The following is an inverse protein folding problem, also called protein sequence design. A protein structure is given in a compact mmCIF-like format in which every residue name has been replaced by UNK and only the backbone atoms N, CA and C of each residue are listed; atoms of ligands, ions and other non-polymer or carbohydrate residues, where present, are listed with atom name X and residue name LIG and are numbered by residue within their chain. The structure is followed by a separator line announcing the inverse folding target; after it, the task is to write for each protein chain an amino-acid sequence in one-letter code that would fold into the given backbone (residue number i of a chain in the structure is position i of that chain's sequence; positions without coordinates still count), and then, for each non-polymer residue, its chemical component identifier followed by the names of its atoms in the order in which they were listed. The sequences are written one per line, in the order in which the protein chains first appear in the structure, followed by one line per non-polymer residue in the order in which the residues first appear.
data_IF_482561695809
#
_entry.id   IF_482561695809
#
_cell.length_a   1.000
_cell.length_b   1.000
_cell.length_c   1.000
_cell.angle_alpha   90.00
_cell.angle_beta   90.00
_cell.angle_gamma   90.00
#
_symmetry.space_group_name_H-M   'P 1'
#
loop_
_entity.id
_entity.type
_entity.pdbx_description
1 polymer ?
#
# COMPACT_ATOMS: atom_id res chain seq x y z
N UNK A 1 77.62 27.07 12.13
CA UNK A 1 77.03 26.22 11.77
C UNK A 1 76.71 24.88 12.41
N UNK A 2 75.93 24.56 13.16
CA UNK A 2 75.00 23.63 13.83
C UNK A 2 75.42 22.27 13.23
N UNK A 3 75.60 21.09 13.71
CA UNK A 3 75.11 19.83 12.98
C UNK A 3 73.81 19.51 13.29
N UNK A 4 73.04 19.16 12.29
CA UNK A 4 71.49 18.87 11.99
C UNK A 4 71.44 17.32 12.85
N UNK A 5 70.53 17.08 13.74
CA UNK A 5 70.73 15.52 14.23
C UNK A 5 69.59 14.64 13.18
N UNK A 6 70.40 14.03 13.21
CA UNK A 6 69.71 12.78 11.95
C UNK A 6 68.42 12.05 12.85
N UNK A 7 67.49 12.90 12.58
CA UNK A 7 66.00 12.44 13.06
C UNK A 7 65.70 10.93 12.45
N UNK A 8 66.33 9.70 13.23
CA UNK A 8 65.67 8.42 12.45
C UNK A 8 64.74 8.39 12.13
N UNK A 9 64.43 7.63 10.83
CA UNK A 9 63.02 7.60 9.87
C UNK A 9 62.47 6.69 10.84
N UNK A 10 60.82 7.18 10.58
CA UNK A 10 59.84 6.97 11.56
C UNK A 10 59.85 4.95 11.41
N UNK A 11 60.22 3.78 12.33
CA UNK A 11 59.88 2.59 12.17
C UNK A 11 58.38 2.67 12.18
N UNK A 12 58.01 2.24 10.63
CA UNK A 12 57.08 1.05 10.46
C UNK A 12 57.18 -0.12 10.90
N UNK A 13 56.03 -0.24 11.96
CA UNK A 13 55.59 -1.55 12.35
C UNK A 13 55.53 -2.16 10.94
N UNK A 14 56.04 -3.01 10.83
CA UNK A 14 55.64 -3.96 9.45
C UNK A 14 55.07 -4.94 10.17
N UNK A 15 53.52 -4.75 9.52
CA UNK A 15 52.39 -5.51 9.66
C UNK A 15 52.76 -6.61 8.95
N UNK A 16 53.57 -7.67 9.51
CA UNK A 16 54.31 -8.85 8.62
C UNK A 16 52.50 -9.55 7.74
N UNK A 17 52.44 -9.43 6.51
CA UNK A 17 51.58 -10.06 6.14
C UNK A 17 51.03 -11.34 6.06
N UNK A 18 49.81 -11.50 6.13
CA UNK A 18 49.17 -12.96 6.60
C UNK A 18 49.78 -13.87 6.18
N UNK A 19 51.07 -14.52 6.24
CA UNK A 19 51.75 -15.21 5.45
C UNK A 19 51.75 -16.76 5.05
N UNK A 20 51.09 -16.84 6.62
CA UNK A 20 50.61 -18.35 6.68
C UNK A 20 49.23 -18.22 6.10
N UNK A 21 48.64 -19.21 4.99
CA UNK A 21 47.65 -19.86 4.12
C UNK A 21 46.45 -20.23 5.32
N UNK A 22 45.58 -20.94 4.52
CA UNK A 22 44.47 -21.14 5.58
C UNK A 22 44.82 -22.65 6.77
N UNK A 23 44.64 -22.42 7.81
CA UNK A 23 45.06 -23.74 8.52
C UNK A 23 44.21 -24.42 8.65
N UNK A 24 43.15 -24.74 7.63
CA UNK A 24 42.10 -25.57 7.50
C UNK A 24 40.87 -25.48 5.93
N UNK A 25 40.58 -26.24 5.33
CA UNK A 25 39.65 -26.47 4.40
C UNK A 25 38.23 -25.73 4.92
N UNK A 26 38.13 -24.39 4.38
CA UNK A 26 36.75 -23.98 4.15
C UNK A 26 36.07 -23.41 3.40
N UNK A 27 34.65 -23.38 3.79
CA UNK A 27 34.01 -22.31 2.47
C UNK A 27 33.17 -21.22 2.94
N UNK A 28 33.17 -20.14 1.83
CA UNK A 28 32.33 -19.17 2.38
C UNK A 28 30.70 -19.19 1.15
N UNK A 29 30.13 -18.51 1.74
CA UNK A 29 29.40 -17.90 0.00
C UNK A 29 29.02 -17.13 0.21
N UNK A 30 29.10 -16.16 -1.10
CA UNK A 30 28.59 -14.68 -1.30
C UNK A 30 27.81 -14.78 -2.58
N UNK A 31 26.39 -13.95 -2.54
CA UNK A 31 25.17 -14.10 -2.73
C UNK A 31 24.92 -15.18 -3.39
N UNK A 32 25.02 -16.20 -2.38
CA UNK A 32 24.42 -17.20 -2.49
C UNK A 32 25.31 -18.46 -2.90
N UNK A 33 26.68 -18.02 -3.84
CA UNK A 33 27.46 -18.92 -4.60
C UNK A 33 28.19 -19.35 -3.80
N UNK A 34 28.90 -20.56 -3.73
CA UNK A 34 29.99 -20.87 -2.56
C UNK A 34 31.36 -21.40 -3.18
N UNK A 35 32.28 -21.05 -2.65
CA UNK A 35 33.41 -20.66 -2.69
C UNK A 35 34.60 -21.29 -1.99
N UNK A 36 35.23 -22.77 -1.85
CA UNK A 36 36.16 -23.53 -1.50
C UNK A 36 37.36 -22.86 -1.00
N UNK A 37 38.07 -23.35 -0.30
CA UNK A 37 39.28 -22.64 0.06
C UNK A 37 40.08 -24.19 0.73
N UNK A 38 41.41 -24.68 0.15
CA UNK A 38 42.25 -25.28 0.62
C UNK A 38 43.40 -24.78 2.15
N UNK A 39 43.50 -25.81 2.78
CA UNK A 39 44.44 -25.34 3.70
C UNK A 39 45.81 -25.61 2.89
N UNK A 40 46.05 -23.85 3.42
CA UNK A 40 48.02 -23.52 3.08
C UNK A 40 47.35 -22.53 2.05
N UNK A 41 45.91 -22.29 1.38
CA UNK A 41 45.89 -21.26 0.47
C UNK A 41 46.02 -20.08 1.16
N UNK A 42 46.92 -18.95 0.15
CA UNK A 42 47.03 -17.46 0.99
C UNK A 42 45.97 -16.74 0.19
N UNK A 43 46.24 -15.32 0.76
CA UNK A 43 45.08 -14.43 0.51
C UNK A 43 44.93 -14.13 -0.98
N UNK A 44 45.91 -14.13 -1.67
CA UNK A 44 45.99 -13.90 -2.88
C UNK A 44 45.37 -15.20 -3.50
N UNK A 45 45.54 -16.55 -3.27
CA UNK A 45 44.84 -17.74 -3.99
C UNK A 45 43.26 -17.34 -3.58
N UNK A 46 43.29 -17.17 -2.17
CA UNK A 46 41.29 -16.77 -1.84
C UNK A 46 40.98 -15.80 -2.99
N UNK A 47 41.43 -14.58 -2.87
CA UNK A 47 41.12 -13.57 -3.86
C UNK A 47 40.84 -14.12 -5.28
N UNK A 48 41.75 -15.10 -5.82
CA UNK A 48 42.15 -15.22 -7.05
C UNK A 48 40.42 -16.55 -7.84
N UNK A 49 40.53 -17.07 -6.38
CA UNK A 49 39.53 -18.27 -6.47
C UNK A 49 38.19 -17.55 -6.63
N UNK A 50 37.68 -16.44 -5.23
CA UNK A 50 36.63 -15.14 -5.92
C UNK A 50 36.68 -15.02 -7.04
N UNK A 51 37.47 -14.12 -7.55
CA UNK A 51 37.54 -13.45 -8.82
C UNK A 51 36.88 -14.33 -9.95
N UNK A 52 37.89 -15.53 -10.02
CA UNK A 52 37.85 -16.41 -11.09
C UNK A 52 37.16 -18.00 -10.61
N UNK A 53 36.47 -18.13 -9.78
CA UNK A 53 35.23 -18.96 -9.26
C UNK A 53 36.59 -20.57 -9.79
N UNK A 54 37.56 -20.10 -8.76
CA UNK A 54 38.55 -21.47 -8.95
C UNK A 54 38.79 -22.00 -10.22
N UNK A 55 38.48 -21.22 -11.42
CA UNK A 55 38.92 -21.93 -12.56
C UNK A 55 40.22 -21.11 -13.25
N UNK A 56 41.28 -21.78 -13.52
CA UNK A 56 42.77 -20.99 -13.79
C UNK A 56 42.53 -20.99 -15.13
N UNK A 57 42.92 -19.36 -15.57
CA UNK A 57 43.01 -18.84 -17.23
C UNK A 57 41.67 -18.16 -17.90
N UNK A 58 40.61 -17.86 -16.96
CA UNK A 58 39.40 -17.31 -17.61
C UNK A 58 39.00 -16.02 -15.95
N UNK A 59 39.62 -14.86 -16.48
CA UNK A 59 39.50 -13.91 -15.57
C UNK A 59 38.25 -13.41 -15.38
N UNK A 60 37.80 -13.22 -13.76
CA UNK A 60 36.75 -12.72 -13.78
C UNK A 60 34.88 -13.94 -13.92
N UNK A 61 35.00 -14.85 -13.88
CA UNK A 61 34.16 -16.03 -14.00
C UNK A 61 33.53 -16.01 -12.53
N UNK A 62 34.08 -15.92 -11.37
CA UNK A 62 33.62 -15.36 -10.28
C UNK A 62 32.71 -14.39 -10.08
N UNK A 63 33.56 -13.52 -10.59
CA UNK A 63 32.60 -11.62 -10.42
C UNK A 63 31.61 -11.92 -11.43
N UNK A 64 31.63 -12.61 -12.45
CA UNK A 64 29.97 -12.74 -13.44
C UNK A 64 29.41 -12.82 -12.70
N UNK A 65 29.45 -14.18 -11.72
CA UNK A 65 28.44 -14.97 -11.43
C UNK A 65 28.07 -14.39 -9.80
N UNK A 66 29.07 -13.97 -9.08
CA UNK A 66 28.15 -12.97 -7.98
C UNK A 66 28.31 -11.32 -8.04
N UNK A 67 28.91 -10.57 -9.20
CA UNK A 67 28.67 -9.24 -9.35
C UNK A 67 29.85 -9.06 -8.32
N UNK A 68 30.65 -9.77 -7.55
CA UNK A 68 31.64 -9.06 -6.63
C UNK A 68 32.88 -9.36 -7.04
N UNK A 69 33.92 -8.48 -6.17
CA UNK A 69 35.18 -8.08 -6.68
C UNK A 69 35.93 -8.48 -5.56
N UNK A 70 36.90 -9.57 -5.31
CA UNK A 70 37.69 -9.45 -4.10
C UNK A 70 39.29 -9.04 -4.68
N UNK A 71 39.69 -8.06 -3.79
CA UNK A 71 41.15 -7.48 -3.38
C UNK A 71 41.35 -7.74 -2.40
N UNK A 72 42.97 -8.01 -1.98
CA UNK A 72 44.01 -7.62 -1.37
C UNK A 72 44.26 -6.38 -0.65
N UNK A 73 43.85 -5.77 0.13
CA UNK A 73 44.47 -4.22 0.33
C UNK A 73 44.89 -4.52 1.72
N UNK A 74 46.02 -4.26 1.55
CA UNK A 74 47.10 -4.27 3.37
C UNK A 74 46.86 -5.49 4.23
N UNK A 75 47.19 -6.90 3.37
CA UNK A 75 46.94 -7.52 4.31
C UNK A 75 45.75 -8.31 4.52
N UNK A 76 44.70 -7.80 3.99
CA UNK A 76 42.83 -7.66 4.15
C UNK A 76 42.31 -8.62 2.90
N UNK A 77 41.24 -9.19 3.26
CA UNK A 77 40.63 -9.83 2.08
C UNK A 77 39.37 -8.39 2.11
N UNK A 78 39.53 -7.49 0.97
CA UNK A 78 38.01 -6.62 0.42
C UNK A 78 37.62 -7.14 -0.65
N UNK A 79 36.29 -7.24 -0.31
CA UNK A 79 35.17 -7.53 -1.04
C UNK A 79 34.34 -6.16 -1.26
N UNK A 80 34.04 -6.02 -3.21
CA UNK A 80 33.91 -4.62 -3.35
C UNK A 80 32.41 -5.01 -4.67
N UNK A 81 31.42 -4.34 -4.54
CA UNK A 81 30.29 -4.25 -5.84
C UNK A 81 30.89 -4.28 -6.99
N UNK A 82 31.12 -5.17 -8.36
CA UNK A 82 31.15 -4.66 -9.32
C UNK A 82 29.82 -4.17 -10.32
N UNK A 83 29.15 -4.48 -9.96
CA UNK A 83 27.54 -4.62 -10.64
C UNK A 83 26.57 -3.50 -9.37
N UNK A 84 27.15 -2.73 -8.53
CA UNK A 84 26.17 -1.90 -7.75
C UNK A 84 25.28 -2.11 -6.56
N UNK A 85 24.91 -3.93 -6.87
CA UNK A 85 24.39 -4.71 -5.87
C UNK A 85 25.16 -4.87 -4.34
N UNK A 86 23.96 -5.20 -3.72
CA UNK A 86 24.50 -5.78 -2.37
C UNK A 86 25.30 -6.57 -2.26
N UNK A 87 26.15 -6.95 -1.33
CA UNK A 87 27.21 -8.05 -1.24
C UNK A 87 26.47 -8.74 -0.23
N UNK A 88 26.10 -9.88 -0.38
CA UNK A 88 25.45 -10.79 0.93
C UNK A 88 26.84 -12.10 1.46
N UNK A 89 26.96 -12.18 2.21
CA UNK A 89 28.23 -13.07 3.07
C UNK A 89 27.90 -13.85 3.78
N UNK A 90 27.61 -15.47 3.68
CA UNK A 90 27.35 -16.41 4.77
C UNK A 90 28.51 -17.32 4.92
N UNK A 91 28.55 -17.57 6.00
CA UNK A 91 29.25 -19.29 6.00
C UNK A 91 29.41 -20.10 5.07
N UNK A 92 29.67 -20.97 4.25
CA UNK A 92 30.13 -22.49 4.18
C UNK A 92 28.20 -23.30 4.74
N UNK A 93 27.75 -24.08 3.04
CA UNK A 93 26.77 -24.63 4.10
C UNK A 93 27.06 -26.11 4.30
N UNK A 94 28.28 -26.42 3.73
CA UNK A 94 28.92 -27.61 4.48
C UNK A 94 29.48 -27.84 5.58
N UNK A 95 30.66 -29.59 5.73
CA UNK A 95 31.26 -29.23 6.98
C UNK A 95 32.24 -28.34 7.32
N UNK A 96 32.83 -27.90 5.83
CA UNK A 96 33.80 -26.47 6.37
C UNK A 96 33.28 -25.34 6.56
N UNK A 97 31.99 -25.04 6.85
CA UNK A 97 31.53 -23.79 6.23
C UNK A 97 31.24 -23.25 7.97
N UNK A 98 31.40 -23.72 8.90
CA UNK A 98 31.12 -23.47 10.08
C UNK A 98 32.36 -22.37 10.24
N UNK A 99 31.87 -20.81 10.92
CA UNK A 99 33.24 -19.92 11.19
C UNK A 99 34.36 -19.50 10.06
N UNK A 100 33.93 -20.57 8.59
CA UNK A 100 34.66 -19.62 7.61
C UNK A 100 34.99 -18.19 7.70
N UNK A 101 34.47 -17.57 7.69
CA UNK A 101 34.45 -16.41 7.49
C UNK A 101 35.37 -15.47 8.67
N UNK A 102 35.32 -16.56 9.98
CA UNK A 102 36.10 -15.66 10.79
C UNK A 102 37.36 -15.87 10.64
N UNK A 103 38.17 -17.40 9.65
CA UNK A 103 39.19 -17.42 9.02
C UNK A 103 39.65 -16.58 8.33
N UNK A 104 38.71 -16.05 7.92
CA UNK A 104 39.00 -15.36 6.42
C UNK A 104 39.13 -13.79 7.37
N UNK A 105 39.02 -13.41 8.44
CA UNK A 105 38.81 -11.88 9.04
C UNK A 105 37.70 -10.93 8.69
N UNK A 106 36.74 -11.78 7.83
CA UNK A 106 35.07 -11.33 7.62
C UNK A 106 34.11 -12.00 8.86
N UNK A 107 33.05 -10.76 8.68
CA UNK A 107 31.61 -11.30 9.47
C UNK A 107 30.62 -11.32 8.54
N UNK A 108 29.44 -12.02 8.65
CA UNK A 108 28.35 -12.58 7.85
C UNK A 108 27.66 -11.24 7.88
N UNK A 109 26.94 -10.79 6.76
CA UNK A 109 26.05 -9.90 6.70
C UNK A 109 25.50 -9.37 5.11
N UNK A 110 24.44 -8.70 5.08
CA UNK A 110 24.43 -8.11 3.75
C UNK A 110 25.01 -6.86 3.88
N UNK A 111 25.77 -6.14 2.67
CA UNK A 111 25.93 -4.58 2.42
C UNK A 111 24.67 -4.03 2.20
N UNK A 112 24.45 -2.90 2.23
CA UNK A 112 23.75 -2.10 1.22
C UNK A 112 24.45 -0.79 0.51
N UNK A 113 24.33 -1.17 -0.94
CA UNK A 113 24.95 -0.40 -1.95
C UNK A 113 24.17 1.04 -1.90
N UNK A 114 25.23 1.95 -1.72
CA UNK A 114 24.40 3.59 -2.24
C UNK A 114 25.39 3.97 -3.32
N UNK A 115 24.52 5.20 -3.83
CA UNK A 115 24.86 5.84 -4.47
C UNK A 115 25.86 6.96 -4.44
N UNK A 116 26.80 6.27 -5.50
CA UNK A 116 28.19 6.83 -5.71
C UNK A 116 28.74 8.36 -5.76
N UNK A 117 27.46 9.07 -5.89
CA UNK A 117 27.23 10.82 -6.22
C UNK A 117 25.81 11.14 -5.63
N UNK A 118 25.23 12.26 -5.52
CA UNK A 118 24.07 13.16 -6.04
C UNK A 118 23.56 12.77 -7.06
N UNK A 119 22.12 12.55 -7.53
CA UNK A 119 21.39 12.65 -8.66
C UNK A 119 19.74 12.74 -8.52
N UNK A 120 18.96 12.18 -9.54
CA UNK A 120 17.95 12.61 -9.44
C UNK A 120 16.78 12.03 -10.52
N UNK A 121 16.29 11.76 -10.14
CA UNK A 121 15.00 11.15 -11.07
C UNK A 121 13.98 11.80 -11.30
N UNK A 122 12.83 12.15 -12.62
CA UNK A 122 11.36 12.41 -12.76
C UNK A 122 10.61 11.30 -12.42
N UNK A 123 9.29 11.48 -11.60
CA UNK A 123 8.71 10.44 -11.60
C UNK A 123 7.05 11.27 -11.29
N UNK A 124 5.49 10.65 -12.56
CA UNK A 124 5.32 11.49 -12.89
C UNK A 124 5.88 13.16 -12.90
N UNK A 125 6.32 13.84 -13.65
CA UNK A 125 6.48 15.12 -13.48
C UNK A 125 7.26 16.03 -12.46
N UNK A 126 7.11 14.89 -11.34
CA UNK A 126 7.86 15.80 -10.07
C UNK A 126 9.54 15.36 -10.11
N UNK A 127 10.36 15.94 -9.63
CA UNK A 127 11.65 15.69 -9.44
C UNK A 127 12.06 14.94 -8.13
N UNK A 128 13.25 14.05 -8.08
CA UNK A 128 12.84 13.74 -6.53
C UNK A 128 14.50 13.17 -6.78
N UNK A 129 15.25 13.81 -5.27
CA UNK A 129 16.76 14.17 -5.35
C UNK A 129 17.05 12.79 -4.60
N UNK A 130 18.28 12.31 -5.05
CA UNK A 130 19.16 11.87 -3.83
C UNK A 130 20.44 11.78 -3.94
N UNK A 131 21.02 11.74 -2.54
CA UNK A 131 22.20 12.13 -2.56
C UNK A 131 22.93 11.06 -2.46
N UNK A 132 24.41 11.39 -2.48
CA UNK A 132 25.54 10.61 -2.28
C UNK A 132 25.24 9.36 -1.15
N UNK A 133 25.66 7.88 -1.24
CA UNK A 133 25.35 7.20 -0.06
C UNK A 133 24.24 6.83 0.64
N UNK A 134 22.64 7.63 -0.68
CA UNK A 134 21.39 6.92 -0.36
C UNK A 134 21.72 5.29 -0.75
N UNK A 135 21.15 4.27 0.09
CA UNK A 135 20.80 3.23 -0.49
C UNK A 135 19.32 2.85 -0.69
N UNK A 136 19.13 1.18 -1.04
CA UNK A 136 17.47 1.61 -1.82
C UNK A 136 16.78 1.39 -0.80
N UNK A 137 16.24 1.78 0.13
CA UNK A 137 15.75 1.53 1.05
C UNK A 137 15.87 3.25 1.64
N UNK A 138 16.54 4.49 1.36
CA UNK A 138 16.18 5.53 1.74
C UNK A 138 16.15 6.32 0.42
N UNK A 139 15.81 5.63 -1.07
CA UNK A 139 15.61 5.87 -2.22
C UNK A 139 14.13 5.61 -2.19
N UNK A 140 13.72 4.74 -1.61
CA UNK A 140 12.29 4.28 -1.53
C UNK A 140 12.13 5.12 -0.46
N UNK A 141 12.30 5.49 0.08
CA UNK A 141 11.77 6.76 1.57
C UNK A 141 11.59 7.80 1.03
N UNK A 142 12.55 8.71 -0.13
CA UNK A 142 12.82 9.56 -0.78
C UNK A 142 11.67 9.59 -1.65
N UNK A 143 11.56 8.66 -2.29
CA UNK A 143 10.63 8.71 -3.25
C UNK A 143 9.35 8.78 -2.91
N UNK A 144 8.88 7.66 -1.86
CA UNK A 144 7.38 8.10 -0.39
C UNK A 144 7.34 9.44 -0.24
N UNK A 145 8.13 10.66 -0.17
CA UNK A 145 8.14 11.46 0.81
C UNK A 145 7.83 12.41 -0.52
N UNK A 146 8.38 12.43 -1.39
CA UNK A 146 8.41 13.15 -2.63
C UNK A 146 6.76 13.90 -3.61
N UNK A 147 5.73 12.82 -2.86
CA UNK A 147 4.70 13.19 -3.22
C UNK A 147 3.96 13.14 -4.78
N UNK A 148 4.92 12.12 -5.63
CA UNK A 148 4.84 11.89 -6.86
C UNK A 148 3.97 11.25 -7.68
N UNK A 149 3.14 10.55 -6.26
CA UNK A 149 1.95 10.01 -6.96
C UNK A 149 2.13 8.42 -6.70
N UNK A 150 3.78 8.16 -6.70
CA UNK A 150 3.84 6.80 -6.89
C UNK A 150 4.40 6.09 -5.46
N UNK A 151 4.15 5.44 -4.91
CA UNK A 151 4.70 4.36 -3.74
C UNK A 151 6.14 3.78 -4.38
N UNK A 152 7.26 3.26 -3.52
CA UNK A 152 8.29 2.43 -3.57
C UNK A 152 8.35 1.74 -2.37
N UNK A 153 9.06 0.80 -3.13
CA UNK A 153 9.56 -0.37 -2.18
C UNK A 153 10.64 -1.06 -2.45
N UNK A 154 11.98 -1.08 -1.53
CA UNK A 154 12.84 -1.84 -1.81
C UNK A 154 12.38 -2.96 -1.73
N UNK A 155 13.05 -4.13 -2.15
CA UNK A 155 12.87 -5.83 -2.18
C UNK A 155 13.87 -6.03 -2.57
N UNK A 156 14.71 -6.92 -1.04
CA UNK A 156 15.29 -7.93 -1.80
C UNK A 156 15.77 -9.07 -1.70
N UNK A 157 15.59 -9.83 -2.95
CA UNK A 157 15.68 -11.58 -2.60
C UNK A 157 17.11 -12.03 -3.78
N UNK A 158 17.51 -12.66 -2.30
CA UNK A 158 18.62 -13.63 -2.61
C UNK A 158 19.78 -12.74 -3.17
N UNK A 159 19.98 -11.51 -2.24
CA UNK A 159 21.08 -10.89 -2.39
C UNK A 159 21.16 -9.92 -3.46
N UNK A 160 19.81 -9.84 -4.46
CA UNK A 160 20.08 -8.74 -5.21
C UNK A 160 18.17 -8.19 -5.24
N UNK A 161 18.81 -6.83 -4.86
CA UNK A 161 18.07 -5.74 -4.49
C UNK A 161 17.41 -4.95 -5.58
N UNK A 162 16.13 -4.64 -5.61
CA UNK A 162 15.21 -4.27 -6.41
C UNK A 162 14.50 -3.32 -5.76
N UNK A 163 14.25 -2.06 -6.72
CA UNK A 163 12.96 -1.06 -6.57
C UNK A 163 11.61 -1.65 -7.01
N UNK A 164 11.00 -1.32 -6.34
CA UNK A 164 9.43 -1.73 -7.03
C UNK A 164 8.86 -0.66 -6.77
N UNK A 165 7.82 0.29 -7.83
CA UNK A 165 7.14 1.04 -8.04
C UNK A 165 5.63 0.55 -8.01
N UNK A 166 4.97 1.57 -7.29
CA UNK A 166 3.14 1.31 -7.20
C UNK A 166 2.67 2.44 -7.71
N UNK A 167 1.77 2.74 -8.30
CA UNK A 167 0.85 4.07 -8.16
C UNK A 167 -0.74 2.99 -8.66
N UNK A 168 -1.41 4.07 -8.52
CA UNK A 168 -3.31 3.71 -9.39
C UNK A 168 -3.01 4.06 -11.27
N UNK A 169 -2.27 4.96 -11.07
CA UNK A 169 -2.20 5.52 -12.47
C UNK A 169 -0.84 5.33 -13.07
N UNK A 170 -0.64 5.23 -14.51
CA UNK A 170 0.53 5.32 -15.14
C UNK A 170 1.52 5.88 -14.24
N UNK A 171 3.08 5.19 -14.69
CA UNK A 171 4.38 5.16 -13.51
C UNK A 171 5.08 6.09 -15.18
N UNK A 172 5.36 7.39 -15.46
CA UNK A 172 6.68 8.13 -16.34
C UNK A 172 7.41 8.21 -15.42
N UNK A 173 8.49 7.99 -15.81
CA UNK A 173 10.00 7.89 -15.32
C UNK A 173 10.90 8.73 -15.91
N UNK A 174 11.62 9.58 -15.39
CA UNK A 174 12.95 9.91 -16.48
C UNK A 174 14.19 10.63 -15.86
N UNK A 175 15.17 10.87 -16.49
CA UNK A 175 16.09 11.49 -16.04
C UNK A 175 15.54 12.83 -14.84
N UNK A 176 16.32 13.17 -13.60
CA UNK A 176 16.18 14.71 -13.67
C UNK A 176 16.78 15.77 -13.99
N UNK A 177 17.22 16.85 -13.56
CA UNK A 177 18.26 17.63 -14.04
C UNK A 177 19.64 17.40 -14.36
N UNK A 178 20.39 16.61 -13.70
CA UNK A 178 21.56 15.81 -13.85
C UNK A 178 21.59 15.25 -14.53
N UNK A 179 20.17 14.54 -15.33
CA UNK A 179 20.56 13.45 -16.80
C UNK A 179 21.22 12.61 -16.42
N UNK A 180 21.44 12.36 -15.33
CA UNK A 180 22.13 10.68 -14.85
C UNK A 180 21.48 9.93 -14.01
N UNK A 181 20.37 10.34 -13.54
CA UNK A 181 19.35 9.55 -12.24
C UNK A 181 19.26 7.77 -12.79
N UNK A 182 18.76 7.73 -14.01
CA UNK A 182 17.83 6.07 -14.24
C UNK A 182 19.54 5.53 -14.49
N UNK A 183 20.59 6.00 -14.66
CA UNK A 183 21.68 5.28 -15.13
C UNK A 183 22.46 5.03 -13.56
N UNK A 184 22.68 6.03 -12.50
CA UNK A 184 22.70 5.85 -11.51
C UNK A 184 22.51 4.77 -10.51
N UNK A 185 20.69 4.72 -10.49
CA UNK A 185 20.03 3.71 -10.23
C UNK A 185 19.76 2.45 -11.14
N UNK A 186 20.74 2.20 -11.85
CA UNK A 186 20.59 1.11 -12.63
C UNK A 186 19.23 0.86 -13.53
N UNK A 187 18.43 1.68 -13.85
CA UNK A 187 17.36 1.63 -14.48
C UNK A 187 17.39 1.99 -16.31
N UNK A 188 18.32 1.80 -16.71
CA UNK A 188 18.78 1.92 -17.55
C UNK A 188 17.78 1.39 -19.39
N UNK A 189 16.86 0.16 -18.69
CA UNK A 189 16.21 -0.08 -19.59
C UNK A 189 14.35 -0.07 -19.12
N UNK A 190 14.09 0.48 -18.24
CA UNK A 190 12.69 0.84 -18.17
C UNK A 190 12.62 1.83 -19.19
N UNK A 191 10.80 1.22 -19.43
CA UNK A 191 10.39 1.86 -20.42
C UNK A 191 10.16 3.57 -19.90
N UNK A 192 9.97 4.58 -20.71
CA UNK A 192 9.84 5.65 -20.18
C UNK A 192 8.14 6.00 -19.11
N UNK A 193 7.00 5.16 -20.26
CA UNK A 193 6.10 4.89 -19.32
C UNK A 193 5.93 3.43 -19.25
N UNK A 194 5.18 3.06 -17.84
CA UNK A 194 4.78 1.64 -17.37
C UNK A 194 2.89 2.22 -17.08
N UNK A 195 2.24 1.78 -17.74
CA UNK A 195 0.73 1.90 -18.12
C UNK A 195 0.41 1.04 -16.84
N UNK A 196 -0.56 1.53 -16.10
CA UNK A 196 -1.12 1.19 -15.11
C UNK A 196 -2.18 0.02 -15.48
N UNK A 197 -1.98 -1.13 -14.99
CA UNK A 197 -2.77 -2.43 -15.02
C UNK A 197 -3.82 -2.53 -14.26
N UNK A 198 -4.92 -2.77 -13.90
CA UNK A 198 -5.77 -3.33 -13.35
C UNK A 198 -5.75 -4.60 -12.64
N UNK A 199 -5.35 -4.74 -11.53
CA UNK A 199 -5.03 -6.14 -10.50
C UNK A 199 -5.94 -6.63 -10.29
N UNK A 200 -6.97 -7.71 -10.63
CA UNK A 200 -7.81 -8.09 -9.97
C UNK A 200 -7.18 -9.03 -9.15
N UNK A 201 -6.85 -8.68 -7.54
CA UNK A 201 -6.82 -9.90 -6.28
C UNK A 201 -7.92 -9.93 -5.17
N UNK A 202 -8.59 -10.74 -4.67
CA UNK A 202 -9.06 -10.69 -3.51
C UNK A 202 -8.58 -10.77 -2.36
N UNK A 203 -9.71 -10.11 -1.26
CA UNK A 203 -8.99 -9.75 -0.10
C UNK A 203 -7.96 -11.46 0.49
N UNK A 204 -8.51 -12.57 0.04
CA UNK A 204 -7.88 -13.45 0.78
C UNK A 204 -6.95 -14.10 -0.10
N UNK A 205 -6.66 -13.15 -0.24
CA UNK A 205 -4.93 -13.78 -1.43
C UNK A 205 -4.09 -12.76 -0.80
N UNK A 206 -4.36 -12.48 -0.55
CA UNK A 206 -3.40 -10.95 0.12
C UNK A 206 -2.32 -11.15 1.18
N UNK A 207 -1.14 -10.76 1.31
CA UNK A 207 0.03 -11.46 1.61
C UNK A 207 0.92 -10.13 1.78
N UNK A 208 1.19 -10.22 3.03
CA UNK A 208 1.85 -8.88 4.06
C UNK A 208 3.52 -9.39 4.56
N UNK A 209 4.23 -10.70 4.11
CA UNK A 209 5.25 -10.98 4.37
C UNK A 209 6.52 -10.27 3.87
N UNK A 210 5.98 -9.67 2.63
CA UNK A 210 7.19 -8.60 2.09
C UNK A 210 6.92 -7.66 1.38
N UNK A 211 7.42 -6.28 1.40
CA UNK A 211 7.40 -5.17 1.22
C UNK A 211 6.50 -4.82 -0.24
N UNK A 212 6.81 -5.58 -1.03
CA UNK A 212 5.91 -5.57 -2.58
C UNK A 212 4.86 -6.14 -2.11
N UNK A 213 4.22 -7.04 -1.72
CA UNK A 213 3.19 -7.94 -1.14
C UNK A 213 2.29 -7.05 0.03
N UNK A 214 2.52 -6.21 0.55
CA UNK A 214 2.28 -5.41 1.83
C UNK A 214 1.64 -4.19 0.93
N UNK A 215 2.44 -3.50 0.37
CA UNK A 215 2.34 -2.52 -0.84
C UNK A 215 0.99 -2.94 -1.65
N UNK A 216 0.55 -3.91 -2.50
CA UNK A 216 0.05 -4.23 -3.12
C UNK A 216 -1.28 -4.65 -2.54
N UNK A 217 -1.52 -5.23 -0.81
CA UNK A 217 -2.85 -5.51 0.12
C UNK A 217 -3.16 -4.11 0.07
N UNK A 218 -2.17 -3.04 0.31
CA UNK A 218 -3.01 -1.56 0.17
C UNK A 218 -3.71 -1.14 -0.79
N UNK A 219 -3.26 -1.25 -1.80
CA UNK A 219 -3.72 -0.95 -3.04
C UNK A 219 -5.01 -1.83 -3.23
N UNK A 220 -5.16 -2.93 -3.12
CA UNK A 220 -6.31 -4.09 -3.22
C UNK A 220 -7.48 -3.52 -2.39
N UNK A 221 -7.01 -3.36 -0.88
CA UNK A 221 -7.68 -2.82 0.58
C UNK A 221 -8.65 -1.37 0.43
N UNK A 222 -7.53 -0.42 -0.95
CA UNK A 222 -8.01 0.88 -0.71
C UNK A 222 -9.18 1.23 -2.05
N UNK A 223 -9.33 -0.04 -3.12
CA UNK A 223 -10.17 -0.53 -3.99
C UNK A 223 -11.49 -0.84 -3.77
N UNK A 224 -10.86 -1.88 -2.07
CA UNK A 224 -12.40 -2.41 -1.64
C UNK A 224 -13.29 -1.38 -1.22
N UNK A 225 -12.39 -0.31 -0.06
CA UNK A 225 -13.01 0.56 0.90
C UNK A 225 -13.98 0.98 -0.56
N UNK A 226 -13.27 1.57 -1.31
CA UNK A 226 -14.17 2.64 -2.12
C UNK A 226 -15.27 2.00 -2.91
N UNK A 227 -15.35 0.69 -3.21
CA UNK A 227 -16.55 -0.22 -3.53
C UNK A 227 -17.58 0.10 -2.65
N UNK A 228 -17.01 -0.58 -1.11
CA UNK A 228 -18.04 -0.90 0.06
C UNK A 228 -18.41 0.62 0.27
N UNK A 229 -17.76 2.14 0.16
CA UNK A 229 -18.42 3.37 0.36
C UNK A 229 -19.34 3.98 -0.89
N UNK A 230 -19.39 2.94 -2.33
CA UNK A 230 -20.26 3.39 -3.25
C UNK A 230 -21.74 2.54 -2.83
N UNK A 231 -21.27 1.72 -2.18
CA UNK A 231 -22.41 0.80 -2.11
C UNK A 231 -23.41 1.38 -0.83
N UNK A 232 -22.53 1.81 0.39
CA UNK A 232 -23.26 2.72 1.24
C UNK A 232 -23.60 4.14 0.74
N UNK A 233 -22.87 5.21 0.44
CA UNK A 233 -23.46 6.08 -0.23
C UNK A 233 -24.96 5.36 -1.40
N UNK A 234 -25.23 4.58 -2.39
CA UNK A 234 -26.08 4.17 -2.99
C UNK A 234 -27.39 3.44 -2.24
N UNK A 235 -27.32 3.23 -0.77
CA UNK A 235 -27.90 2.99 0.33
C UNK A 235 -28.76 4.10 0.75
N UNK A 236 -27.97 4.55 1.78
CA UNK A 236 -28.25 6.50 1.71
C UNK A 236 -29.12 7.18 1.04
N UNK A 237 -28.39 7.10 -0.39
CA UNK A 237 -30.03 7.39 -1.24
C UNK A 237 -31.18 6.99 -1.36
N UNK A 238 -31.15 5.82 -1.28
CA UNK A 238 -32.17 4.86 -1.40
C UNK A 238 -32.97 5.43 0.07
N UNK A 239 -32.48 5.85 1.49
CA UNK A 239 -32.80 6.05 2.41
C UNK A 239 -33.43 7.48 2.53
N UNK A 240 -32.59 8.06 1.96
CA UNK A 240 -33.88 9.28 1.66
C UNK A 240 -34.40 9.42 0.96
N UNK A 241 -34.50 8.77 -0.35
CA UNK A 241 -35.85 8.55 -1.00
C UNK A 241 -37.00 7.86 -0.34
N UNK A 242 -36.76 7.00 0.57
CA UNK A 242 -37.60 6.03 1.75
C UNK A 242 -38.57 6.84 1.93
N UNK A 243 -37.75 7.74 2.72
CA UNK A 243 -37.83 9.23 4.25
C UNK A 243 -38.52 10.30 2.98
N UNK A 244 -38.50 10.66 2.18
CA UNK A 244 -39.50 11.72 1.13
C UNK A 244 -40.40 10.62 1.08
N UNK A 245 -40.60 9.56 0.56
CA UNK A 245 -41.56 9.04 -0.22
C UNK A 245 -42.65 8.66 0.59
N UNK A 246 -42.57 8.60 2.50
CA UNK A 246 -43.23 8.00 3.41
C UNK A 246 -44.01 9.45 3.74
N UNK A 247 -42.79 10.93 4.10
CA UNK A 247 -43.65 12.05 4.34
C UNK A 247 -44.39 12.32 3.26
N UNK A 248 -44.33 12.13 2.23
CA UNK A 248 -45.71 12.49 0.82
C UNK A 248 -46.93 11.62 1.33
N UNK A 249 -46.56 10.39 1.56
CA UNK A 249 -47.84 9.12 1.89
C UNK A 249 -48.26 9.88 2.79
N UNK A 250 -47.85 9.90 3.91
CA UNK A 250 -48.39 10.78 5.13
C UNK A 250 -49.29 11.94 4.92
N UNK A 251 -48.67 13.16 4.34
CA UNK A 251 -49.47 14.00 3.57
C UNK A 251 -50.66 13.75 2.82
N UNK A 252 -50.70 12.74 2.06
CA UNK A 252 -51.55 12.05 1.12
C UNK A 252 -52.75 11.39 1.93
N UNK A 253 -51.89 10.89 3.17
CA UNK A 253 -53.13 10.17 4.06
C UNK A 253 -53.98 11.02 4.71
N UNK A 254 -53.71 12.12 5.08
CA UNK A 254 -54.12 13.17 6.17
C UNK A 254 -54.84 13.99 5.17
N UNK A 255 -54.47 14.12 3.96
CA UNK A 255 -55.80 14.94 3.29
C UNK A 255 -56.37 14.01 2.83
N UNK A 256 -56.35 13.07 2.15
CA UNK A 256 -57.12 12.02 1.99
C UNK A 256 -58.43 11.25 3.43
N UNK A 257 -58.12 11.63 4.53
CA UNK A 257 -58.81 11.01 5.82
C UNK A 257 -59.56 12.35 5.84
N UNK A 258 -59.32 13.76 5.66
CA UNK A 258 -59.64 14.91 5.70
C UNK A 258 -60.95 15.51 4.63
N UNK A 259 -60.70 14.79 3.61
CA UNK A 259 -61.66 14.97 2.41
C UNK A 259 -62.78 14.09 2.94
N UNK A 260 -62.44 12.99 3.44
CA UNK A 260 -63.49 11.62 3.72
C UNK A 260 -64.19 12.51 5.19
N UNK A 261 -63.93 12.71 6.02
CA UNK A 261 -64.49 13.32 7.04
C UNK A 261 -65.17 14.82 6.60
N UNK A 262 -64.71 15.56 5.85
CA UNK A 262 -65.93 16.77 5.13
C UNK A 262 -66.99 15.48 4.55
N UNK A 263 -67.06 14.50 3.95
CA UNK A 263 -68.03 13.93 2.75
C UNK A 263 -69.01 13.44 4.15
N UNK A 264 -67.96 12.51 5.09
CA UNK A 264 -69.17 11.97 5.93
C UNK A 264 -70.08 12.51 6.94
N UNK A 265 -69.03 13.68 7.43
CA UNK A 265 -69.71 14.72 8.61
C UNK A 265 -70.85 15.88 8.18
N UNK A 266 -71.02 15.80 6.03
CA UNK A 266 -72.15 16.82 5.76
C UNK A 266 -72.66 15.82 5.51
N UNK A 267 -72.69 13.97 5.37
CA UNK A 267 -73.90 13.23 5.01
C UNK A 267 -74.41 12.97 6.37
N UNK A 268 -73.49 13.20 7.03
CA UNK A 268 -74.44 13.00 8.63
C UNK A 268 -75.14 14.14 9.03
N UNK A 269 -74.63 15.20 9.10
CA UNK A 269 -75.57 16.33 9.02
C UNK A 269 -76.73 16.24 8.46
N UNK A 270 -76.10 15.73 7.14
CA UNK A 270 -77.72 15.79 6.47
C UNK A 270 -79.52 14.95 6.56
N UNK A 271 -78.35 13.65 6.99
CA UNK A 271 -79.66 12.64 7.86
C UNK A 271 -79.88 13.11 9.07
N UNK A 272 -79.28 13.84 9.80
CA UNK A 272 -79.50 13.93 11.06
C UNK A 272 -80.65 14.93 11.25
N UNK A 273 -80.43 15.63 10.36
CA UNK A 273 -81.34 16.95 9.75
C UNK A 273 -82.55 16.40 9.10
N UNK A 274 -82.64 15.83 8.28
CA UNK A 274 -83.60 15.29 8.01
C UNK A 274 -84.65 14.18 9.19
N UNK A 275 -83.56 13.22 10.05
CA UNK A 275 -84.19 12.64 10.61
C UNK A 275 -84.97 13.15 11.92
N UNK A 276 -84.78 14.39 12.38
CA UNK A 276 -85.22 15.67 13.35
C UNK A 276 -86.18 15.91 12.88
N UNK A 277 -86.31 16.25 11.40
CA UNK A 277 -87.04 17.16 10.87
C UNK A 277 -88.57 16.02 10.75
N UNK A 278 -88.14 14.68 10.39
CA UNK A 278 -89.21 13.95 10.37
C UNK A 278 -89.84 13.59 11.72
N UNK A 279 -88.94 13.41 12.78
CA UNK A 279 -89.83 13.74 14.20
C UNK A 279 -90.24 14.54 14.60
N UNK A 280 -89.74 15.92 14.20
CA UNK A 280 -90.76 17.25 14.61
C UNK A 280 -92.07 17.14 13.84
N UNK A 281 -92.12 16.77 12.44
CA UNK A 281 -92.98 16.47 11.92
C UNK A 281 -94.45 15.45 12.58
N UNK A 282 -93.51 14.27 13.09
CA UNK A 282 -94.58 13.52 13.82
C UNK A 282 -95.22 13.84 14.97
N UNK A 283 -94.03 14.60 15.58
CA UNK A 283 -94.82 15.26 16.87
C UNK A 283 -95.54 16.40 16.37
N UNK A 284 -95.75 17.54 15.45
CA UNK A 284 -96.49 18.08 14.95
C UNK A 284 -98.11 17.55 14.59
N UNK A 285 -97.50 16.38 13.80
CA UNK A 285 -98.56 15.82 13.56
C UNK A 285 -99.96 15.27 14.57
N UNK A 286 -99.30 14.67 15.35
CA UNK A 286 -99.75 14.46 16.83
C UNK A 286 -100.48 14.90 17.85
N UNK A 287 -100.21 16.59 17.50
CA UNK A 287 -100.61 17.46 18.26
C UNK A 287 -101.53 18.10 17.73
N UNK A 288 -101.62 17.97 16.15
CA UNK A 288 -102.77 18.86 15.43
C UNK A 288 -103.78 17.59 15.21
N UNK A 289 -104.04 16.57 15.66
CA UNK A 289 -104.49 15.48 16.00
C UNK A 289 -104.94 15.73 17.07
N UNK A 290 -104.26 16.02 17.80
CA UNK A 290 -105.01 15.78 19.08
C UNK A 290 -105.83 17.51 19.32
N UNK A 291 -105.59 18.70 18.92
CA UNK A 291 -106.10 19.64 18.79
C UNK A 291 -107.80 19.62 17.92
N UNK A 292 -107.18 19.39 16.49
CA UNK A 292 -108.25 18.86 15.94
C UNK A 292 -109.44 17.71 16.74
N UNK A 293 -108.97 16.47 17.28
CA UNK A 293 -109.58 16.01 18.07
C UNK A 293 -110.71 16.70 19.14
N UNK A 294 -109.65 18.07 20.03
CA UNK A 294 -110.72 18.75 20.82
C UNK A 294 -111.34 19.67 20.33
N UNK A 295 -110.83 20.26 18.95
CA UNK A 295 -111.69 21.05 18.56
C UNK A 295 -113.53 20.97 17.77
N UNK A 296 -113.19 19.24 17.34
CA UNK A 296 -114.47 18.21 16.99
C UNK A 296 -115.63 18.52 18.32
N UNK A 297 -115.03 17.82 19.18
CA UNK A 297 -115.60 17.67 20.59
C UNK A 297 -116.09 18.86 21.09
N UNK A 298 -115.50 19.86 20.74
CA UNK A 298 -116.08 21.16 21.33
C UNK A 298 -117.31 21.87 20.10
N UNK A 299 -117.41 21.44 19.30
CA UNK A 299 -118.06 21.84 18.06
C UNK A 299 -119.57 21.15 18.45
N UNK A 300 -119.48 19.66 18.64
CA UNK A 300 -120.32 19.15 19.21
C UNK A 300 -121.30 19.53 20.50
N UNK A 301 -120.24 20.43 21.49
CA UNK A 301 -120.78 21.08 22.47
C UNK A 301 -121.69 22.22 22.40
N UNK A 302 -121.73 23.05 21.39
CA UNK A 302 -122.06 23.91 20.28
C UNK A 302 -123.75 24.02 19.59
N UNK A 303 -123.77 22.58 19.57
CA UNK A 303 -124.91 21.92 18.82
C UNK A 303 -125.85 20.96 19.80
N UNK A 304 -125.77 21.08 21.18
CA UNK A 304 -126.00 20.36 22.00
C UNK A 304 -127.04 21.91 22.82
#
# INVERSE_FOLDING_TARGET
AAPAANVGSPKTVAVTPQTTGLTSNTDIRINGQSFSFAAGDDLDAVVNNINNNGAPGIPGTGTALTGVTASNQNGRLVLSSANGQDIKLENGAGANGAGALDKLGLNAGTTKAGLKSDTSITLNGVEVKFKKGDDMDGIAATINAASTGVTASAVSTNGASSLSLFADQDITVGDGSSGTGLAALGLTTVAPTTTAVKMESTVSNLNILDGKSAQQAIQVLDGAMQELDSQRAKLGAVQNRFDSTVANLQSISENSTAARSRVQDADFAAETAELSKQQTLQQASTAILSQANQLSSSVLKLLQ
#
